data_IF_963902002609
#
_entry.id   IF_963902002609
#
_cell.length_a   1.000
_cell.length_b   1.000
_cell.length_c   1.000
_cell.angle_alpha   90.00
_cell.angle_beta   90.00
_cell.angle_gamma   90.00
#
_symmetry.space_group_name_H-M   'P 1'
#
loop_
_entity.id
_entity.type
_entity.pdbx_description
1 polymer ?
#
# COMPACT_ATOMS: atom_id res chain seq x y z
N UNK A 1 -0.95 25.89 -14.96
CA UNK A 1 -0.29 25.99 -13.95
C UNK A 1 0.82 24.95 -13.70
N UNK A 2 2.10 24.96 -13.12
CA UNK A 2 3.33 24.04 -13.02
C UNK A 2 3.99 24.66 -11.64
N UNK A 3 4.18 23.37 -10.69
CA UNK A 3 4.92 24.03 -9.44
C UNK A 3 5.85 23.09 -9.32
N UNK A 4 7.22 23.22 -8.54
CA UNK A 4 8.38 22.47 -8.61
C UNK A 4 8.52 22.88 -6.92
N UNK A 5 8.39 20.99 -6.38
CA UNK A 5 9.14 21.24 -5.39
C UNK A 5 10.63 20.76 -5.07
N UNK A 6 11.60 21.55 -4.47
CA UNK A 6 12.72 20.73 -4.35
C UNK A 6 13.76 20.77 -3.20
N UNK A 7 14.17 19.57 -2.82
CA UNK A 7 14.59 19.82 -1.83
C UNK A 7 16.03 18.82 -1.61
N UNK A 8 16.84 19.45 -0.95
CA UNK A 8 18.49 18.30 -0.69
C UNK A 8 17.96 16.94 0.12
N UNK A 9 18.95 15.85 -0.11
CA UNK A 9 18.50 14.82 0.34
C UNK A 9 18.04 15.53 2.39
N UNK A 10 17.38 13.92 2.86
CA UNK A 10 17.01 14.19 3.71
C UNK A 10 16.12 15.32 4.87
N UNK A 11 15.77 16.24 3.51
CA UNK A 11 14.57 17.62 4.16
C UNK A 11 13.39 16.98 4.07
N UNK A 12 12.71 15.61 3.82
CA UNK A 12 11.30 15.21 3.77
C UNK A 12 10.46 15.61 2.72
N UNK A 13 11.08 16.00 1.26
CA UNK A 13 10.26 16.41 0.66
C UNK A 13 9.26 14.75 0.22
N UNK A 14 9.41 13.40 0.63
CA UNK A 14 8.39 12.17 0.57
C UNK A 14 7.20 12.99 1.96
N UNK A 15 8.00 13.30 2.87
CA UNK A 15 6.62 13.71 3.83
C UNK A 15 5.87 15.21 3.48
N UNK A 16 6.47 16.26 2.45
CA UNK A 16 5.97 17.48 2.14
C UNK A 16 4.70 16.89 0.85
N UNK A 17 4.97 16.12 -0.14
CA UNK A 17 4.20 15.53 -0.84
C UNK A 17 2.67 14.70 -0.43
N UNK A 18 3.11 13.61 0.91
CA UNK A 18 2.59 13.60 1.21
C UNK A 18 1.44 13.84 2.08
N UNK A 19 1.96 14.98 2.49
CA UNK A 19 1.32 16.10 4.15
C UNK A 19 -0.10 16.89 2.71
N UNK A 20 0.65 17.35 1.53
CA UNK A 20 -0.45 18.12 0.23
C UNK A 20 -0.93 17.28 -0.47
N UNK A 21 -1.03 16.05 -0.36
CA UNK A 21 -1.49 15.14 -1.03
C UNK A 21 -3.03 14.76 0.24
N UNK A 22 -2.69 14.60 1.34
CA UNK A 22 -4.09 14.48 2.29
C UNK A 22 -4.44 15.84 2.39
N UNK A 23 -3.70 17.12 2.80
CA UNK A 23 -4.32 18.16 2.44
C UNK A 23 -5.65 18.85 1.39
N UNK A 24 -4.59 18.05 -0.06
CA UNK A 24 -5.96 18.34 -1.47
C UNK A 24 -7.32 17.10 -1.75
N UNK A 25 -6.59 15.85 -0.79
CA UNK A 25 -8.33 15.29 -0.91
C UNK A 25 -9.15 15.59 0.31
N UNK A 26 -8.46 15.53 1.80
CA UNK A 26 -9.25 15.76 2.86
C UNK A 26 -9.98 16.79 2.99
N UNK A 27 -8.99 17.93 2.73
CA UNK A 27 -9.56 19.51 2.62
C UNK A 27 -10.31 20.31 1.96
N UNK A 28 -9.45 19.99 1.00
CA UNK A 28 -10.30 20.45 -0.75
C UNK A 28 -11.04 19.41 -1.82
N UNK A 29 -11.15 18.25 -1.28
CA UNK A 29 -12.09 17.78 -1.57
C UNK A 29 -11.69 16.71 -3.08
N UNK A 30 -10.06 17.07 -3.42
CA UNK A 30 -9.24 17.20 -5.14
C UNK A 30 -9.61 15.39 -4.98
N UNK A 31 -9.61 15.05 -6.11
CA UNK A 31 -8.72 13.70 -7.11
C UNK A 31 -7.77 13.59 -7.29
N UNK A 32 -6.65 13.11 -6.66
CA UNK A 32 -4.76 13.43 -6.72
C UNK A 32 -4.58 12.32 -7.71
N UNK A 33 -4.05 11.75 -8.47
CA UNK A 33 -3.29 11.07 -9.35
C UNK A 33 -1.98 11.44 -9.04
N UNK A 34 -1.23 9.88 -8.23
CA UNK A 34 0.48 10.61 -7.67
C UNK A 34 1.17 9.21 -8.59
N UNK A 35 1.79 9.81 -9.50
CA UNK A 35 2.97 8.99 -10.34
C UNK A 35 4.76 9.09 -9.28
N UNK A 36 5.36 8.12 -9.71
CA UNK A 36 6.68 8.61 -9.61
C UNK A 36 7.53 7.24 -10.73
N UNK A 37 8.64 7.75 -10.94
CA UNK A 37 9.52 6.53 -11.81
C UNK A 37 9.66 5.39 -11.27
N UNK A 38 9.37 4.89 -9.97
CA UNK A 38 9.64 3.50 -9.28
C UNK A 38 8.79 3.26 -9.11
N UNK A 39 7.94 1.66 -8.38
CA UNK A 39 6.94 1.14 -7.79
C UNK A 39 7.81 1.69 -5.98
N UNK A 40 8.96 1.50 -5.66
CA UNK A 40 9.41 1.58 -4.57
C UNK A 40 8.88 2.94 -4.15
N UNK A 41 9.08 4.28 -5.07
CA UNK A 41 8.85 5.47 -4.60
C UNK A 41 7.23 5.60 -4.26
N UNK A 42 6.28 5.17 -5.51
CA UNK A 42 5.24 5.05 -5.34
C UNK A 42 4.44 4.45 -4.08
N UNK A 43 5.16 3.17 -3.69
CA UNK A 43 4.68 2.75 -2.74
C UNK A 43 5.36 3.24 -1.31
N UNK A 44 6.51 3.83 -1.17
CA UNK A 44 6.48 4.42 -0.33
C UNK A 44 5.80 5.83 -0.09
N UNK A 45 5.23 6.68 -0.67
CA UNK A 45 4.37 7.24 -0.80
C UNK A 45 2.82 6.81 -0.15
N UNK A 46 2.47 5.73 -0.93
CA UNK A 46 1.32 5.18 -0.51
C UNK A 46 0.91 4.17 1.32
N UNK A 47 2.37 4.14 1.47
CA UNK A 47 2.50 3.27 2.49
C UNK A 47 1.87 4.20 3.92
N UNK A 48 2.80 5.72 3.53
CA UNK A 48 2.65 6.92 4.49
C UNK A 48 1.13 7.49 4.24
N UNK A 49 0.50 7.38 3.42
CA UNK A 49 -0.96 7.76 3.20
C UNK A 49 -1.47 7.01 3.74
N UNK A 50 -1.47 5.25 4.04
CA UNK A 50 -1.81 4.16 4.88
C UNK A 50 -1.96 4.20 6.11
N UNK A 51 -0.68 4.95 6.60
CA UNK A 51 0.16 4.89 7.67
C UNK A 51 -1.43 5.83 8.70
N UNK A 52 -1.65 4.74 9.76
CA UNK A 52 -2.29 6.34 10.73
C UNK A 52 -1.18 6.71 11.98
N UNK A 53 -1.21 8.16 11.14
CA UNK A 53 -0.14 8.64 11.84
C UNK A 53 -0.68 9.00 13.49
N UNK A 54 0.00 8.11 14.40
CA UNK A 54 -0.25 8.22 15.83
C UNK A 54 1.00 9.08 15.76
N UNK A 55 1.05 10.42 15.67
CA UNK A 55 1.61 11.52 16.72
C UNK A 55 0.88 12.49 16.74
N UNK A 56 0.56 13.43 18.14
CA UNK A 56 0.43 14.39 18.92
C UNK A 56 -1.26 14.86 18.27
N UNK A 57 -2.14 14.67 17.94
CA UNK A 57 -3.45 15.35 18.13
C UNK A 57 -3.78 14.64 19.60
N UNK A 58 -3.41 15.64 20.45
CA UNK A 58 -3.63 14.82 21.92
C UNK A 58 -5.15 15.46 22.23
N UNK A 59 -5.69 14.51 22.53
CA UNK A 59 -7.37 14.33 23.42
C UNK A 59 -7.77 15.48 23.74
N UNK A 60 -8.47 16.14 23.52
CA UNK A 60 -9.30 17.28 24.29
C UNK A 60 -10.58 16.48 24.52
N UNK A 61 -11.04 16.50 25.25
CA UNK A 61 -12.02 15.25 26.29
C UNK A 61 -13.59 15.53 25.41
N UNK A 62 -14.11 14.38 25.45
CA UNK A 62 -15.09 14.47 24.89
C UNK A 62 -16.41 14.76 25.48
N UNK A 63 -17.32 16.00 25.47
CA UNK A 63 -18.26 16.57 25.97
C UNK A 63 -19.23 17.35 24.81
N UNK A 64 -20.64 16.73 24.75
CA UNK A 64 -21.86 16.84 23.65
C UNK A 64 -22.30 17.10 22.37
N UNK A 65 -22.53 15.85 22.24
CA UNK A 65 -23.44 16.02 20.81
C UNK A 65 -23.27 17.41 19.77
N UNK A 66 -22.39 17.23 19.25
CA UNK A 66 -22.19 18.12 17.88
C UNK A 66 -20.66 18.17 17.55
N UNK A 67 -20.43 18.41 15.99
CA UNK A 67 -18.98 18.50 15.40
C UNK A 67 -18.09 17.34 15.53
N UNK A 68 -17.81 16.83 14.10
CA UNK A 68 -17.24 16.00 13.41
C UNK A 68 -15.81 16.20 14.20
N UNK A 69 -15.36 15.56 15.38
CA UNK A 69 -13.99 16.33 15.41
C UNK A 69 -12.80 16.02 14.51
N UNK A 70 -11.65 15.91 14.67
CA UNK A 70 -10.26 15.49 14.49
C UNK A 70 -9.97 14.38 15.01
N UNK A 71 -10.66 13.56 15.31
CA UNK A 71 -10.76 12.28 15.55
C UNK A 71 -11.37 10.97 14.75
N UNK A 72 -11.89 11.70 13.58
CA UNK A 72 -12.93 11.14 12.73
C UNK A 72 -12.07 11.10 11.50
N UNK A 73 -10.39 11.06 11.35
CA UNK A 73 -9.95 11.06 10.15
C UNK A 73 -9.95 9.62 9.31
N UNK A 74 -11.19 9.79 8.36
CA UNK A 74 -11.58 8.66 7.77
C UNK A 74 -10.51 8.42 6.83
N UNK A 75 -9.69 7.18 7.25
CA UNK A 75 -8.61 6.78 6.26
C UNK A 75 -8.84 7.01 4.25
N UNK A 76 -7.78 7.66 4.12
CA UNK A 76 -7.79 8.50 2.70
C UNK A 76 -8.04 6.90 1.94
N UNK A 77 -9.31 7.21 1.04
CA UNK A 77 -9.77 6.53 -0.32
C UNK A 77 -8.94 6.42 -1.09
N UNK A 78 -7.87 5.72 -1.31
CA UNK A 78 -6.46 5.23 -2.24
C UNK A 78 -7.04 4.14 -2.56
N UNK A 79 -6.19 4.21 -4.18
CA UNK A 79 -6.09 2.80 -4.73
C UNK A 79 -4.89 2.92 -5.39
N UNK A 80 -4.41 1.76 -5.06
CA UNK A 80 -2.42 1.64 -5.99
C UNK A 80 -2.85 0.70 -7.08
N UNK A 81 -2.54 0.99 -8.58
CA UNK A 81 -2.62 0.43 -9.81
C UNK A 81 -1.24 -0.34 -10.16
N UNK A 82 -1.01 -1.41 -9.87
CA UNK A 82 -0.13 -2.17 -10.54
C UNK A 82 -0.03 -3.93 -10.26
N UNK A 83 0.55 -4.34 -10.86
CA UNK A 83 0.54 -6.16 -10.25
C UNK A 83 1.15 -6.20 -8.72
N UNK A 84 0.41 -7.22 -8.23
CA UNK A 84 0.41 -7.16 -7.08
C UNK A 84 2.11 -8.10 -6.12
N UNK A 85 2.74 -8.44 -7.44
CA UNK A 85 3.92 -9.41 -7.08
C UNK A 85 5.27 -7.74 -6.92
N UNK A 86 4.92 -6.65 -7.38
CA UNK A 86 5.67 -5.64 -7.26
C UNK A 86 5.55 -4.48 -6.42
N UNK A 87 4.54 -4.90 -5.31
CA UNK A 87 4.13 -3.73 -4.44
C UNK A 87 4.64 -4.36 -3.57
N UNK A 88 4.92 -3.44 -2.20
CA UNK A 88 5.34 -3.73 -0.77
C UNK A 88 3.79 -4.30 -0.11
N UNK A 89 4.58 -5.49 1.20
CA UNK A 89 3.02 -5.89 1.33
C UNK A 89 2.36 -5.25 2.73
N UNK A 90 2.87 -3.69 2.31
CA UNK A 90 1.61 -3.05 3.58
C UNK A 90 0.36 -2.51 2.25
N UNK A 91 1.24 -2.24 1.47
CA UNK A 91 0.44 -1.68 -0.17
C UNK A 91 -0.59 -2.12 -0.67
N UNK A 92 -0.55 -3.93 -0.81
CA UNK A 92 -1.75 -4.80 -1.00
C UNK A 92 -3.00 -4.53 -0.71
N UNK A 93 -3.08 -4.20 0.48
CA UNK A 93 -4.51 -4.35 0.64
C UNK A 93 -5.36 -3.01 -0.03
N UNK A 94 -4.08 -2.07 -0.11
CA UNK A 94 -5.10 -0.95 -1.05
C UNK A 94 -5.02 -0.94 -2.23
N UNK A 95 -3.92 -2.22 -2.74
CA UNK A 95 -4.06 -2.18 -4.80
C UNK A 95 -5.57 -2.57 -5.37
N UNK A 96 -5.65 -2.34 -6.33
CA UNK A 96 -6.80 -2.18 -7.52
C UNK A 96 -7.31 -3.85 -7.49
N UNK A 97 -5.89 -5.07 -7.07
CA UNK A 97 -6.50 -6.29 -7.22
C UNK A 97 -7.28 -6.64 -5.89
N UNK A 98 -6.91 -6.32 -5.18
CA UNK A 98 -7.11 -6.39 -3.71
C UNK A 98 -8.80 -5.70 -3.48
N UNK A 99 -9.16 -4.63 -4.02
CA UNK A 99 -10.38 -3.74 -3.80
C UNK A 99 -10.97 -4.64 -4.67
N UNK A 100 -11.28 -4.94 -5.73
CA UNK A 100 -11.69 -5.88 -6.70
C UNK A 100 -12.44 -6.97 -5.85
N UNK A 101 -10.93 -7.60 -5.21
CA UNK A 101 -11.40 -9.36 -4.82
C UNK A 101 -11.92 -8.76 -3.43
N UNK A 102 -12.65 -7.66 -2.88
CA UNK A 102 -13.13 -7.19 -1.71
C UNK A 102 -14.34 -6.91 -2.25
N UNK A 103 -15.19 -6.64 -3.25
CA UNK A 103 -15.87 -5.87 -3.72
C UNK A 103 -17.04 -6.97 -3.33
N UNK A 104 -18.44 -6.65 -3.34
CA UNK A 104 -19.38 -7.40 -3.74
C UNK A 104 -19.72 -7.23 -5.78
N UNK A 105 -20.38 -8.50 -5.63
CA UNK A 105 -20.48 -8.43 -7.11
C UNK A 105 -19.26 -8.61 -8.29
N UNK A 106 -18.61 -9.01 -7.56
CA UNK A 106 -17.18 -9.64 -8.85
C UNK A 106 -17.37 -11.08 -8.77
N UNK A 107 -18.02 -12.07 -8.41
CA UNK A 107 -18.40 -13.16 -8.59
C UNK A 107 -18.26 -13.93 -9.49
N UNK A 108 -18.62 -13.34 -10.80
CA UNK A 108 -18.26 -13.38 -12.17
C UNK A 108 -17.10 -13.38 -13.00
N UNK A 109 -15.97 -11.77 -11.84
CA UNK A 109 -14.64 -11.96 -12.21
C UNK A 109 -14.04 -12.88 -11.98
N UNK A 110 -13.84 -13.16 -10.44
CA UNK A 110 -13.55 -14.42 -9.78
C UNK A 110 -13.46 -15.72 -10.32
N UNK A 111 -14.25 -15.80 -11.28
CA UNK A 111 -15.09 -17.16 -11.80
C UNK A 111 -14.44 -17.23 -13.00
N UNK A 112 -14.48 -16.07 -14.02
CA UNK A 112 -13.25 -15.97 -14.98
C UNK A 112 -11.79 -15.96 -15.05
N UNK A 113 -11.13 -15.43 -13.63
CA UNK A 113 -10.04 -15.50 -13.77
C UNK A 113 -9.16 -16.87 -13.24
N UNK A 114 -10.42 -17.53 -12.51
CA UNK A 114 -10.16 -19.24 -12.50
C UNK A 114 -10.05 -20.18 -13.47
N UNK A 115 -10.82 -20.16 -14.30
CA UNK A 115 -11.40 -20.53 -15.24
C UNK A 115 -9.85 -20.41 -16.32
N UNK A 116 -9.39 -18.78 -17.01
CA UNK A 116 -7.71 -18.56 -16.83
C UNK A 116 -6.71 -18.85 -16.56
N UNK A 117 -6.72 -19.24 -14.73
CA UNK A 117 -5.75 -19.50 -14.37
C UNK A 117 -5.52 -21.66 -14.36
N UNK A 118 -6.39 -21.92 -14.82
CA UNK A 118 -7.12 -23.52 -14.90
C UNK A 118 -6.16 -23.64 -16.08
N UNK A 119 -6.83 -22.99 -17.63
CA UNK A 119 -6.27 -22.64 -18.61
C UNK A 119 -4.50 -22.39 -18.91
N UNK A 120 -4.33 -21.63 -18.23
CA UNK A 120 -2.85 -21.23 -18.45
C UNK A 120 -1.99 -21.95 -17.74
N UNK A 121 -2.37 -22.84 -16.33
CA UNK A 121 -1.44 -23.79 -15.96
C UNK A 121 -1.62 -25.31 -16.78
N UNK A 122 -2.71 -25.29 -17.40
CA UNK A 122 -2.31 -26.67 -18.75
C UNK A 122 -1.65 -26.12 -19.92
N UNK A 123 -1.80 -24.92 -20.19
CA UNK A 123 -0.70 -24.44 -21.60
C UNK A 123 0.82 -23.98 -21.36
N UNK A 124 0.97 -23.97 -19.90
CA UNK A 124 1.94 -23.74 -19.57
C UNK A 124 2.78 -24.56 -18.75
N UNK A 125 2.85 -26.06 -18.85
CA UNK A 125 2.88 -27.06 -17.09
C UNK A 125 4.51 -26.49 -16.81
N UNK A 126 5.44 -26.41 -17.70
CA UNK A 126 6.90 -26.33 -17.54
C UNK A 126 7.76 -24.81 -16.44
N UNK A 127 6.70 -24.31 -16.29
CA UNK A 127 7.23 -23.35 -15.02
C UNK A 127 7.09 -23.58 -13.62
N UNK A 128 6.80 -24.96 -13.48
CA UNK A 128 7.15 -25.40 -12.01
C UNK A 128 8.47 -26.31 -11.83
N UNK A 129 9.47 -25.19 -12.45
CA UNK A 129 10.98 -25.48 -12.10
C UNK A 129 11.58 -24.55 -11.49
N UNK A 130 10.81 -23.53 -10.24
CA UNK A 130 11.19 -23.19 -8.77
C UNK A 130 10.75 -24.22 -8.06
N UNK A 131 11.73 -25.25 -7.95
CA UNK A 131 11.40 -26.25 -6.44
C UNK A 131 11.08 -25.29 -5.13
N UNK A 132 10.44 -24.87 -4.89
CA UNK A 132 10.40 -25.39 -3.41
C UNK A 132 10.30 -26.65 -3.30
N UNK A 133 11.65 -26.63 -2.85
CA UNK A 133 12.37 -28.38 -2.06
C UNK A 133 11.79 -28.73 -0.73
N UNK A 134 10.89 -30.04 -0.65
CA UNK A 134 10.52 -30.51 0.45
C UNK A 134 11.13 -31.15 1.21
N UNK A 135 12.14 -30.91 2.50
CA UNK A 135 12.37 -31.90 3.48
C UNK A 135 13.80 -32.76 3.12
N UNK A 136 14.62 -32.18 3.60
CA UNK A 136 15.86 -32.46 4.30
C UNK A 136 15.94 -31.64 5.79
N UNK A 137 15.61 -32.20 7.24
CA UNK A 137 16.02 -31.59 8.54
C UNK A 137 17.65 -31.76 8.56
N UNK A 138 18.25 -30.41 8.85
CA UNK A 138 19.16 -30.27 9.09
C UNK A 138 19.48 -28.68 10.46
N UNK A 139 20.06 -29.06 11.48
CA UNK A 139 19.52 -27.48 12.35
C UNK A 139 20.79 -26.95 11.20
N UNK A 140 20.32 -25.76 11.27
CA UNK A 140 21.60 -24.52 11.21
C UNK A 140 20.98 -22.95 11.58
N UNK A 141 21.57 -21.69 12.18
CA UNK A 141 21.17 -21.23 13.35
C UNK A 141 20.77 -19.87 12.56
N UNK A 142 19.54 -19.40 13.39
CA UNK A 142 18.99 -18.25 13.06
C UNK A 142 20.20 -17.12 13.16
N UNK A 143 20.36 -16.50 12.19
CA UNK A 143 20.77 -15.53 12.11
C UNK A 143 20.45 -13.85 12.42
N UNK A 144 20.35 -13.73 13.51
CA UNK A 144 19.56 -12.26 14.35
C UNK A 144 20.89 -11.25 13.59
N UNK A 145 19.56 -10.37 12.71
CA UNK A 145 19.77 -8.97 12.00
C UNK A 145 19.97 -8.03 12.84
N UNK A 146 19.09 -8.44 14.18
CA UNK A 146 20.00 -7.02 15.00
C UNK A 146 21.49 -6.95 15.76
N UNK A 147 22.00 -7.81 15.06
CA UNK A 147 23.74 -7.62 15.51
C UNK A 147 24.34 -6.54 14.52
N UNK A 148 23.97 -6.42 13.49
CA UNK A 148 24.74 -5.69 12.49
C UNK A 148 24.33 -4.34 12.30
N UNK A 149 23.98 -3.54 13.72
CA UNK A 149 24.52 -1.95 13.71
C UNK A 149 25.30 -2.13 15.20
N UNK A 150 26.30 -1.86 15.33
CA UNK A 150 27.43 -1.42 15.87
C UNK A 150 28.61 -0.47 15.08
#
# INVERSE_FOLDING_TARGET
DIALIHGPPGTGKTTAVVELIKQAVMVYGMKVLVCAPSNVAVDNIAYRLAEKEGRAWKKKKKTSKTKKGLSDIEQLRMVRIGHPARLLPSVLEHSLDAVVNRAEGTEIVRDVRKELDQILALLYPRSKQLKTGNGKKSKTEKLDYRKLRA
#
